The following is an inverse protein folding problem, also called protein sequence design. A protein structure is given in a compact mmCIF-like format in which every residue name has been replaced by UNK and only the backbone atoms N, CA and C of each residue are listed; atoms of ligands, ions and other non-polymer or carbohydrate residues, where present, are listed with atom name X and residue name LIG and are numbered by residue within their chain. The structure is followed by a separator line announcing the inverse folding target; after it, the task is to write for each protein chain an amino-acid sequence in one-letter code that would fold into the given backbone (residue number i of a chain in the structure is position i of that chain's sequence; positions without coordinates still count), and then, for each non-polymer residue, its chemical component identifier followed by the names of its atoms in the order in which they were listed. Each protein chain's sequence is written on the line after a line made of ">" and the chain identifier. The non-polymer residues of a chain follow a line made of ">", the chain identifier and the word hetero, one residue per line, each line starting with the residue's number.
data_IF_641013199694
#
_entry.id   IF_641013199694
#
_cell.length_a   1.000
_cell.length_b   1.000
_cell.length_c   1.000
_cell.angle_alpha   90.00
_cell.angle_beta   90.00
_cell.angle_gamma   90.00
#
_symmetry.space_group_name_H-M   'P 1'
#
loop_
_entity.id
_entity.type
_entity.pdbx_description
1 polymer ?
#
# COMPACT_ATOMS: atom_id res chain seq x y z
N UNK A 1 -1.35 18.75 18.80
CA UNK A 1 -1.32 17.39 18.28
C UNK A 1 -1.76 17.30 16.86
N UNK A 2 -1.66 16.08 15.88
CA UNK A 2 -2.50 15.62 14.80
C UNK A 2 -3.47 15.22 14.74
N UNK A 3 -4.48 15.49 13.42
CA UNK A 3 -5.76 14.70 14.14
C UNK A 3 -5.57 13.57 13.61
N UNK A 4 -6.58 12.35 14.35
CA UNK A 4 -6.53 11.26 13.81
C UNK A 4 -6.70 10.56 12.66
N UNK A 5 -6.83 11.50 11.76
CA UNK A 5 -7.08 10.91 10.46
C UNK A 5 -5.49 11.45 9.84
N UNK A 6 -4.35 12.71 10.34
CA UNK A 6 -3.13 12.81 10.05
C UNK A 6 -2.01 11.91 10.51
N UNK A 7 -2.65 11.11 11.59
CA UNK A 7 -1.81 10.35 12.23
C UNK A 7 -2.10 8.78 11.78
N UNK A 8 -2.89 8.89 10.95
CA UNK A 8 -3.52 7.36 10.59
C UNK A 8 -2.40 7.25 9.15
N UNK A 9 -2.87 8.89 8.32
CA UNK A 9 -2.07 8.65 6.99
C UNK A 9 -0.89 8.64 7.18
N UNK A 10 -0.05 9.18 8.56
CA UNK A 10 1.31 8.96 8.57
C UNK A 10 1.87 7.98 9.13
N UNK A 11 1.02 6.96 9.71
CA UNK A 11 1.12 5.59 10.31
C UNK A 11 1.24 4.71 8.60
N UNK A 12 0.02 4.75 7.47
CA UNK A 12 0.33 4.56 6.10
C UNK A 12 1.35 4.54 5.66
N UNK A 13 1.83 5.99 5.40
CA UNK A 13 2.58 6.03 4.77
C UNK A 13 4.30 5.69 5.52
N UNK A 14 4.02 5.25 6.44
CA UNK A 14 5.51 5.04 7.20
C UNK A 14 5.69 3.29 6.97
N UNK A 15 4.78 2.60 7.00
CA UNK A 15 4.85 1.21 6.88
C UNK A 15 4.76 1.24 5.32
N UNK A 16 4.26 1.67 4.28
CA UNK A 16 5.00 2.06 3.10
C UNK A 16 6.16 2.10 2.73
N UNK A 17 6.35 3.27 2.92
CA UNK A 17 7.90 3.59 3.31
C UNK A 17 8.89 2.66 3.35
N UNK A 18 8.92 1.56 4.23
CA UNK A 18 9.25 0.64 4.81
C UNK A 18 9.02 -0.69 4.10
N UNK A 19 8.38 -0.71 3.61
CA UNK A 19 7.65 -2.19 2.33
C UNK A 19 8.52 -1.95 1.10
N UNK A 20 7.95 -0.24 0.79
CA UNK A 20 9.36 0.14 -0.76
C UNK A 20 11.18 -0.58 -0.56
N UNK A 21 11.52 -0.44 0.57
CA UNK A 21 13.17 -1.17 0.45
C UNK A 21 13.01 -2.74 1.32
N UNK A 22 11.80 -3.20 1.96
CA UNK A 22 12.16 -4.31 2.09
C UNK A 22 10.30 -5.12 2.58
N UNK A 23 9.78 -5.89 2.03
CA UNK A 23 8.97 -6.23 2.05
C UNK A 23 9.09 -7.35 3.19
N UNK A 24 9.16 -6.96 4.65
CA UNK A 24 9.50 -7.44 5.90
C UNK A 24 8.14 -6.96 6.54
N UNK A 25 7.81 -7.28 7.73
CA UNK A 25 7.15 -6.43 8.74
C UNK A 25 7.91 -5.94 9.59
N UNK A 26 9.11 -6.40 9.97
CA UNK A 26 10.02 -5.86 11.07
C UNK A 26 10.57 -4.68 11.15
N UNK A 27 11.04 -3.87 9.55
CA UNK A 27 11.04 -2.67 9.36
C UNK A 27 10.19 -1.70 9.76
N UNK A 28 8.48 -2.02 9.31
CA UNK A 28 7.59 -1.41 8.94
C UNK A 28 7.32 -1.14 10.98
N UNK A 29 6.87 -2.48 11.62
CA UNK A 29 6.98 -2.04 12.85
C UNK A 29 7.51 -1.66 13.51
N UNK A 30 8.93 -1.29 13.26
CA UNK A 30 10.16 -0.32 14.07
C UNK A 30 9.78 1.00 13.81
N UNK A 31 9.81 1.45 12.74
CA UNK A 31 9.65 2.91 11.92
C UNK A 31 7.74 2.78 12.77
N UNK A 32 6.89 2.73 12.12
CA UNK A 32 5.77 2.88 13.30
C UNK A 32 5.55 2.86 14.72
N UNK A 33 6.73 2.19 15.54
CA UNK A 33 7.05 2.04 16.91
C UNK A 33 7.48 3.24 17.05
N UNK A 34 8.42 3.75 16.80
CA UNK A 34 9.48 4.69 16.71
C UNK A 34 8.91 6.24 16.89
N UNK A 35 7.89 6.13 15.92
CA UNK A 35 7.40 7.45 15.11
C UNK A 35 6.06 7.65 16.78
N UNK A 36 5.17 6.44 17.22
CA UNK A 36 4.83 6.73 18.51
C UNK A 36 5.44 6.94 19.47
N UNK A 37 6.64 6.71 19.74
CA UNK A 37 7.11 6.57 21.14
C UNK A 37 7.68 7.98 20.94
N UNK A 38 7.99 8.71 19.68
CA UNK A 38 8.17 10.43 19.45
C UNK A 38 7.50 10.89 20.02
N UNK A 39 6.23 11.14 19.67
CA UNK A 39 4.87 11.86 19.88
C UNK A 39 4.18 11.37 21.62
N UNK A 40 4.39 10.16 21.57
CA UNK A 40 4.53 10.13 23.38
C UNK A 40 5.54 11.13 24.45
N UNK A 41 6.70 10.60 23.79
CA UNK A 41 7.99 11.75 24.54
C UNK A 41 7.48 13.11 24.48
N UNK A 42 7.01 13.90 23.31
CA UNK A 42 6.74 14.82 22.72
C UNK A 42 5.69 15.32 23.75
N UNK A 43 4.55 13.94 24.30
CA UNK A 43 3.13 14.50 24.63
C UNK A 43 3.88 14.52 26.47
N UNK A 44 4.72 13.67 26.95
CA UNK A 44 5.14 13.82 28.47
C UNK A 44 6.36 14.59 29.18
N UNK A 45 7.21 15.17 27.66
CA UNK A 45 7.94 15.98 28.27
C UNK A 45 8.99 15.34 29.39
N UNK A 46 9.48 16.03 30.35
CA UNK A 46 9.83 15.39 31.53
C UNK A 46 9.61 14.00 32.14
N UNK A 47 7.89 14.41 31.88
CA UNK A 47 7.43 13.12 33.01
C UNK A 47 7.88 11.69 33.02
N UNK A 48 7.33 10.98 33.40
CA UNK A 48 8.12 9.23 33.94
C UNK A 48 6.63 8.86 32.62
N UNK A 49 7.12 7.52 32.45
CA UNK A 49 6.60 6.92 31.47
C UNK A 49 5.13 5.92 32.53
N UNK A 50 6.19 5.66 33.81
CA UNK A 50 5.46 4.43 34.98
C UNK A 50 4.51 5.21 35.17
N UNK A 51 3.32 5.07 35.59
CA UNK A 51 2.60 5.70 36.67
C UNK A 51 2.77 5.72 37.76
N UNK A 52 3.43 4.73 38.33
CA UNK A 52 3.91 4.74 39.78
C UNK A 52 4.86 5.99 39.53
N UNK A 53 5.82 6.09 39.12
CA UNK A 53 7.09 6.86 39.03
C UNK A 53 6.35 8.33 38.72
N UNK A 54 5.25 8.71 38.08
CA UNK A 54 4.32 9.60 38.02
C UNK A 54 3.39 10.10 39.43
N UNK A 55 3.37 8.46 40.44
CA UNK A 55 2.32 9.09 41.53
C UNK A 55 3.48 10.23 42.39
N UNK A 56 4.67 9.50 42.74
CA UNK A 56 5.90 10.32 43.46
C UNK A 56 6.34 11.86 42.61
N UNK A 57 6.43 11.49 41.18
CA UNK A 57 6.81 13.33 40.86
C UNK A 57 5.34 14.11 40.88
N UNK A 58 4.54 13.78 41.28
CA UNK A 58 2.77 14.45 41.09
C UNK A 58 3.32 15.03 42.42
N UNK A 59 3.41 13.66 43.83
CA UNK A 59 3.57 14.57 45.53
C UNK A 59 4.42 16.00 45.28
N UNK A 60 5.54 16.12 44.48
CA UNK A 60 6.43 17.41 44.30
C UNK A 60 5.88 17.98 44.09
N UNK A 61 4.77 18.00 42.79
CA UNK A 61 4.25 19.20 42.23
C UNK A 61 2.73 19.94 42.88
N UNK A 62 3.39 21.56 42.58
CA UNK A 62 2.22 22.00 42.98
C UNK A 62 0.44 21.52 42.16
N UNK A 63 -0.78 21.73 42.85
CA UNK A 63 -2.09 20.86 42.43
C UNK A 63 -2.26 21.71 40.83
N UNK A 64 -1.71 23.18 40.35
CA UNK A 64 -2.16 23.45 39.05
C UNK A 64 -1.43 22.31 37.96
N UNK A 65 -0.42 22.23 38.41
CA UNK A 65 0.59 21.25 37.75
C UNK A 65 0.30 19.87 37.57
N UNK A 66 -0.40 19.60 38.81
CA UNK A 66 -0.56 18.02 38.88
C UNK A 66 -1.85 17.84 38.05
N UNK A 67 -2.56 18.59 37.48
CA UNK A 67 -3.88 18.54 36.54
C UNK A 67 -3.31 18.06 35.12
N UNK A 68 -2.46 18.85 34.74
CA UNK A 68 -1.59 19.32 33.54
C UNK A 68 -1.28 17.98 32.98
N UNK A 69 0.42 17.45 34.01
CA UNK A 69 0.56 16.26 34.52
C UNK A 69 -0.37 14.82 34.35
N UNK A 70 -1.57 14.58 34.78
CA UNK A 70 -2.02 13.88 34.67
C UNK A 70 -2.75 13.84 33.70
N UNK A 71 -3.09 15.24 33.09
CA UNK A 71 -4.03 14.96 31.42
C UNK A 71 -2.89 14.88 30.61
N UNK A 72 -1.73 14.89 30.14
CA UNK A 72 -0.49 14.40 29.48
C UNK A 72 -0.30 12.93 29.38
N UNK A 73 -0.19 12.60 30.88
CA UNK A 73 -0.13 11.29 31.22
C UNK A 73 -1.50 10.51 30.55
N UNK A 74 -3.16 10.93 30.60
CA UNK A 74 -3.93 10.08 30.23
C UNK A 74 -3.62 10.21 28.48
N UNK A 75 -3.33 11.49 27.81
CA UNK A 75 -2.58 11.52 26.37
C UNK A 75 -2.25 10.17 25.79
N UNK A 76 -0.66 10.32 26.52
CA UNK A 76 0.10 9.00 26.21
C UNK A 76 -0.58 7.48 26.31
N UNK A 77 -1.25 7.55 27.39
CA UNK A 77 -1.76 6.44 27.19
C UNK A 77 -2.62 6.33 26.29
N UNK A 78 -3.51 7.06 25.49
CA UNK A 78 -4.21 7.08 24.41
C UNK A 78 -3.50 6.97 23.28
N UNK A 79 -2.33 7.55 22.97
CA UNK A 79 -1.31 7.16 22.13
C UNK A 79 -0.52 5.75 21.92
N UNK A 80 -0.65 5.55 22.89
CA UNK A 80 0.05 3.75 23.20
C UNK A 80 -1.30 2.97 23.02
N UNK A 81 -2.40 3.13 22.95
CA UNK A 81 -3.40 2.33 22.69
C UNK A 81 -3.51 2.46 21.47
N UNK A 82 -3.30 4.20 20.34
CA UNK A 82 -3.38 4.08 19.03
C UNK A 82 -2.08 3.24 18.34
N UNK A 83 -0.67 3.24 19.39
CA UNK A 83 0.07 2.46 18.72
C UNK A 83 -0.27 0.70 18.49
N UNK A 84 -1.13 0.41 19.31
CA UNK A 84 -1.09 -1.32 19.35
C UNK A 84 -1.84 -1.58 18.40
N UNK A 85 -2.83 -0.81 17.69
CA UNK A 85 -4.06 -0.65 16.42
C UNK A 85 -3.24 -0.30 15.53
N UNK A 86 -2.41 0.53 15.79
CA UNK A 86 -1.44 0.70 14.46
C UNK A 86 -0.50 -0.22 13.91
N UNK A 87 0.03 -1.20 14.80
CA UNK A 87 1.04 -2.77 14.95
C UNK A 87 0.33 -3.28 14.12
N UNK A 88 -1.72 -3.57 14.76
CA UNK A 88 -2.19 -4.41 14.39
C UNK A 88 -2.41 -4.32 12.82
N UNK A 89 -2.31 -3.12 12.02
CA UNK A 89 -2.84 -2.85 10.81
C UNK A 89 -1.65 -3.75 9.72
N UNK A 90 -0.32 -4.15 9.99
CA UNK A 90 0.49 -3.96 9.76
C UNK A 90 0.59 -5.51 8.70
N UNK A 91 -0.10 -6.34 8.85
CA UNK A 91 0.13 -7.74 8.58
C UNK A 91 -0.67 -7.72 6.90
N UNK A 92 -1.62 -6.85 7.14
CA UNK A 92 -2.73 -6.35 6.01
C UNK A 92 -1.90 -5.57 4.74
N UNK A 93 -1.78 -4.71 5.31
CA UNK A 93 -0.61 -4.01 4.34
C UNK A 93 0.38 -4.63 3.61
N UNK A 94 0.99 -5.24 4.72
CA UNK A 94 1.85 -6.03 4.08
C UNK A 94 1.26 -7.11 3.10
N UNK A 95 0.38 -7.75 3.51
CA UNK A 95 -0.16 -8.77 2.66
C UNK A 95 -0.74 -8.08 1.56
N UNK A 96 -1.14 -7.44 1.46
CA UNK A 96 -1.79 -6.46 -0.13
C UNK A 96 -1.04 -5.97 -0.69
N UNK A 97 0.30 -5.37 -0.41
CA UNK A 97 1.60 -4.73 -1.07
C UNK A 97 2.28 -6.31 -1.80
N UNK A 98 2.21 -7.26 -1.10
CA UNK A 98 2.96 -8.58 -1.23
C UNK A 98 2.37 -8.64 -2.46
N UNK A 99 0.73 -8.73 -3.02
CA UNK A 99 -0.13 -9.60 -3.43
C UNK A 99 0.02 -8.33 -4.96
N UNK A 100 -0.04 -7.00 -4.90
CA UNK A 100 0.02 -6.50 -5.81
C UNK A 100 2.15 -6.68 -6.48
N UNK A 101 2.84 -6.50 -5.36
CA UNK A 101 3.95 -6.64 -6.12
C UNK A 101 4.16 -8.30 -7.25
N UNK A 102 2.99 -9.00 -6.45
CA UNK A 102 3.03 -10.85 -7.00
C UNK A 102 2.74 -10.48 -8.39
N UNK A 103 1.57 -9.55 -8.30
CA UNK A 103 0.72 -8.96 -9.61
C UNK A 103 1.78 -8.65 -10.51
N UNK A 104 2.01 -7.40 -10.32
CA UNK A 104 3.20 -6.44 -11.04
C UNK A 104 4.26 -7.49 -11.97
N UNK A 105 5.18 -8.30 -10.74
CA UNK A 105 6.11 -9.61 -11.16
C UNK A 105 5.83 -10.38 -12.51
N UNK A 106 4.59 -10.81 -12.04
CA UNK A 106 4.03 -11.63 -12.96
C UNK A 106 3.44 -11.03 -14.39
N UNK A 107 3.16 -9.52 -14.60
CA UNK A 107 3.23 -8.68 -15.71
C UNK A 107 4.19 -8.29 -15.94
N UNK A 108 5.47 -8.11 -15.18
CA UNK A 108 6.89 -7.48 -15.55
C UNK A 108 7.69 -8.31 -16.54
N UNK A 109 7.07 -9.96 -15.84
CA UNK A 109 7.83 -11.21 -16.68
C UNK A 109 8.68 -10.63 -18.30
N UNK A 110 9.81 -10.72 -18.34
CA UNK A 110 10.65 -10.46 -19.74
C UNK A 110 9.89 -12.02 -21.13
N UNK A 111 10.19 -13.14 -20.46
CA UNK A 111 9.80 -13.87 -20.66
C UNK A 111 8.06 -14.17 -21.15
N UNK A 112 7.46 -13.40 -20.93
CA UNK A 112 5.98 -13.41 -21.59
C UNK A 112 5.64 -12.17 -22.34
N UNK A 113 6.64 -10.93 -22.05
CA UNK A 113 6.41 -9.54 -23.27
C UNK A 113 7.21 -10.16 -24.34
N UNK A 114 8.39 -10.68 -23.99
CA UNK A 114 9.30 -11.43 -25.16
C UNK A 114 8.93 -12.59 -25.95
N UNK A 115 7.83 -13.27 -25.58
CA UNK A 115 7.73 -14.83 -26.10
C UNK A 115 6.12 -13.69 -26.74
N UNK A 116 5.63 -12.92 -26.14
CA UNK A 116 3.89 -11.91 -26.89
C UNK A 116 4.89 -11.09 -27.96
N UNK A 117 5.37 -10.58 -27.94
CA UNK A 117 6.03 -9.56 -28.88
C UNK A 117 7.28 -10.60 -29.76
N UNK A 118 8.08 -11.28 -29.60
CA UNK A 118 8.49 -11.94 -30.53
C UNK A 118 8.16 -13.10 -31.26
N UNK A 119 6.83 -13.64 -30.67
CA UNK A 119 5.92 -14.70 -31.30
C UNK A 119 5.07 -14.00 -32.61
N UNK A 120 4.67 -12.91 -32.17
CA UNK A 120 3.72 -11.96 -32.90
C UNK A 120 4.12 -11.28 -34.20
N UNK A 121 5.92 -10.54 -33.84
CA UNK A 121 6.16 -10.18 -35.85
C UNK A 121 6.64 -11.68 -36.23
N UNK A 122 7.17 -12.63 -35.78
CA UNK A 122 7.73 -13.47 -36.64
C UNK A 122 6.42 -14.52 -37.68
N UNK A 123 4.89 -14.65 -36.66
CA UNK A 123 4.19 -15.23 -36.96
C UNK A 123 3.58 -14.60 -38.52
N UNK A 124 3.60 -13.30 -39.03
CA UNK A 124 3.77 -12.71 -40.12
C UNK A 124 4.69 -13.15 -40.70
N UNK A 125 5.76 -13.22 -40.52
CA UNK A 125 6.66 -13.44 -41.50
C UNK A 125 6.83 -15.10 -41.78
N UNK A 126 6.58 -15.89 -40.69
CA UNK A 126 6.67 -17.69 -40.90
C UNK A 126 5.45 -17.93 -42.18
N UNK A 127 4.30 -16.80 -41.18
CA UNK A 127 3.01 -17.00 -42.11
C UNK A 127 3.48 -17.04 -43.71
N UNK A 128 3.39 -15.58 -44.60
CA UNK A 128 4.00 -15.18 -45.44
C UNK A 128 5.09 -16.47 -46.00
N UNK A 129 6.18 -16.56 -45.50
CA UNK A 129 7.18 -18.27 -45.81
C UNK A 129 6.62 -19.37 -46.19
N UNK A 130 5.90 -19.66 -45.61
CA UNK A 130 5.38 -20.77 -45.63
C UNK A 130 4.26 -20.83 -46.72
N UNK A 131 3.17 -19.81 -46.65
CA UNK A 131 2.39 -19.51 -47.86
C UNK A 131 3.47 -19.24 -49.43
N UNK A 132 4.39 -18.66 -49.44
CA UNK A 132 5.43 -18.83 -50.46
C UNK A 132 5.95 -20.22 -50.69
N UNK A 133 6.30 -20.84 -50.23
CA UNK A 133 6.67 -22.30 -50.58
C UNK A 133 5.26 -22.87 -50.65
N UNK A 134 4.11 -23.19 -50.60
CA UNK A 134 3.04 -23.58 -50.76
C UNK A 134 2.72 -23.10 -52.18
N UNK A 135 2.56 -21.74 -52.57
CA UNK A 135 2.83 -21.27 -53.86
C UNK A 135 3.47 -21.82 -54.48
N UNK A 136 4.87 -21.76 -54.41
CA UNK A 136 6.22 -22.22 -55.51
C UNK A 136 6.09 -23.56 -55.62
N UNK A 137 5.73 -24.30 -54.73
CA UNK A 137 6.34 -25.74 -54.77
C UNK A 137 5.06 -26.87 -54.88
N UNK A 138 3.94 -26.31 -55.01
CA UNK A 138 2.47 -27.10 -55.13
C UNK A 138 1.39 -26.51 -55.95
N UNK A 139 2.06 -24.80 -56.35
CA UNK A 139 1.23 -24.24 -57.19
C UNK A 139 0.14 -23.55 -56.94
N UNK A 140 -0.35 -23.45 -55.23
CA UNK A 140 -1.61 -23.35 -54.99
C UNK A 140 -1.22 -21.48 -54.89
N UNK A 141 -2.34 -20.73 -55.62
CA UNK A 141 -2.61 -19.65 -55.95
C UNK A 141 -2.97 -19.05 -55.04
N UNK A 142 -2.30 -17.92 -54.08
CA UNK A 142 -2.68 -16.89 -53.35
C UNK A 142 -2.69 -17.38 -51.98
N UNK A 143 -1.59 -18.59 -51.62
CA UNK A 143 -1.40 -19.01 -50.41
C UNK A 143 -0.48 -18.21 -49.70
N UNK A 144 0.31 -17.39 -50.14
CA UNK A 144 0.99 -16.42 -49.86
C UNK A 144 0.31 -15.06 -49.12
N UNK A 145 -0.58 -15.05 -49.57
CA UNK A 145 -1.78 -13.75 -49.23
C UNK A 145 -2.53 -14.57 -47.74
N UNK A 146 -2.57 -15.60 -47.99
CA UNK A 146 -3.70 -16.84 -47.15
C UNK A 146 -2.43 -16.97 -45.69
N UNK A 147 -1.70 -16.88 -46.10
CA UNK A 147 -0.37 -17.21 -44.56
C UNK A 147 -0.22 -15.81 -43.64
N UNK A 148 -0.19 -14.83 -45.34
CA UNK A 148 0.07 -13.11 -44.13
C UNK A 148 -1.41 -12.71 -43.19
N UNK A 149 -2.56 -13.28 -43.73
CA UNK A 149 -3.61 -12.77 -43.27
C UNK A 149 -3.69 -13.61 -42.10
N UNK A 150 -3.75 -15.31 -41.65
CA UNK A 150 -3.17 -16.19 -40.73
C UNK A 150 -2.51 -15.43 -39.82
N UNK A 151 -1.29 -15.07 -40.26
CA UNK A 151 -0.18 -14.29 -39.66
C UNK A 151 -0.49 -12.92 -38.72
N UNK A 152 -1.51 -12.53 -39.24
CA UNK A 152 -1.75 -11.17 -39.05
C UNK A 152 -3.15 -11.10 -37.98
N UNK A 153 -3.98 -12.21 -38.05
CA UNK A 153 -4.91 -12.59 -37.12
C UNK A 153 -4.12 -12.84 -35.91
N UNK A 154 -3.60 -13.94 -35.90
CA UNK A 154 -2.63 -14.19 -34.66
C UNK A 154 -1.72 -13.34 -34.58
N UNK A 155 -1.83 -12.03 -34.52
CA UNK A 155 -0.85 -11.15 -34.16
C UNK A 155 -1.85 -10.14 -33.74
N UNK A 156 -3.02 -10.10 -34.28
CA UNK A 156 -4.16 -9.15 -33.86
C UNK A 156 -4.42 -9.78 -32.23
N UNK A 157 -5.04 -11.04 -32.17
CA UNK A 157 -5.24 -11.88 -31.00
C UNK A 157 -4.16 -11.55 -30.07
N UNK A 158 -2.54 -11.67 -30.22
CA UNK A 158 -2.14 -11.41 -29.05
C UNK A 158 -1.71 -9.81 -28.75
N UNK A 159 -1.96 -8.82 -29.72
CA UNK A 159 -2.06 -7.24 -29.15
C UNK A 159 -4.09 -7.22 -28.51
N UNK A 160 -4.62 -7.98 -28.61
CA UNK A 160 -5.81 -7.83 -27.95
C UNK A 160 -5.61 -8.71 -26.59
N UNK A 161 -5.34 -9.23 -26.39
CA UNK A 161 -4.52 -10.13 -25.03
C UNK A 161 -3.48 -8.82 -24.20
N UNK A 162 -3.12 -8.34 -24.90
CA UNK A 162 -1.66 -7.55 -24.25
C UNK A 162 -2.99 -6.09 -23.51
N UNK A 163 -3.56 -5.34 -24.29
CA UNK A 163 -4.80 -4.69 -23.88
C UNK A 163 -5.60 -4.63 -23.20
N UNK A 164 -5.69 -6.40 -23.12
CA UNK A 164 -7.17 -6.81 -21.65
C UNK A 164 -6.00 -6.83 -20.10
N UNK A 165 -4.54 -6.87 -20.69
CA UNK A 165 -3.49 -7.09 -19.76
C UNK A 165 -3.44 -5.39 -19.17
N UNK A 166 -2.75 -4.77 -19.54
CA UNK A 166 -3.03 -3.16 -19.76
C UNK A 166 -4.65 -2.74 -19.06
N UNK A 167 -5.85 -3.39 -19.64
CA UNK A 167 -6.90 -2.86 -18.60
C UNK A 167 -7.13 -3.58 -17.43
N UNK A 168 -6.46 -4.52 -17.51
CA UNK A 168 -6.16 -5.30 -15.59
C UNK A 168 -5.54 -4.86 -14.76
N UNK A 169 -4.33 -4.53 -15.30
CA UNK A 169 -3.12 -3.02 -14.67
C UNK A 169 -3.88 -2.65 -14.15
N UNK A 170 -4.32 -1.68 -14.43
CA UNK A 170 -5.64 -0.15 -13.94
C UNK A 170 -6.63 -0.37 -12.90
N UNK A 171 -7.05 -1.93 -13.41
CA UNK A 171 -8.01 -2.48 -12.35
C UNK A 171 -7.03 -2.78 -11.24
N UNK A 172 -5.98 -3.27 -10.87
CA UNK A 172 -5.19 -3.87 -9.66
C UNK A 172 -4.63 -2.65 -9.05
N UNK A 173 -4.07 -2.18 -9.66
CA UNK A 173 -3.77 0.01 -9.06
C UNK A 173 -5.07 0.42 -8.49
N UNK A 174 -6.19 -0.04 -9.15
CA UNK A 174 -7.59 0.96 -8.73
C UNK A 174 -7.47 -0.08 -7.24
N UNK A 175 -8.01 -1.19 -7.17
CA UNK A 175 -8.11 -1.90 -6.19
C UNK A 175 -7.21 -1.94 -4.91
N UNK A 176 -6.21 -1.79 -5.30
CA UNK A 176 -4.79 -1.86 -4.19
C UNK A 176 -4.76 -0.34 -3.10
N UNK A 177 -5.27 0.84 -4.38
CA UNK A 177 -5.32 2.28 -3.72
C UNK A 177 -6.56 2.25 -3.19
N UNK A 178 -7.86 1.76 -3.59
CA UNK A 178 -8.84 1.53 -2.94
C UNK A 178 -8.83 1.14 -1.43
N UNK A 179 -7.79 -0.29 -1.41
CA UNK A 179 -7.56 -1.50 -0.32
C UNK A 179 -7.10 -0.39 0.98
N UNK A 180 -5.74 0.50 0.06
CA UNK A 180 -5.28 0.96 1.01
C UNK A 180 -6.14 1.98 2.04
N UNK A 181 -6.68 2.87 0.88
CA UNK A 181 -7.82 4.33 1.13
C UNK A 181 -9.15 3.40 2.51
N UNK A 182 -9.24 2.11 2.38
CA UNK A 182 -10.18 2.08 3.47
C UNK A 182 -9.41 1.61 4.61
N UNK A 183 -8.13 1.18 4.23
CA UNK A 183 -6.92 0.67 5.61
C UNK A 183 -6.93 1.84 6.61
N UNK A 184 -6.71 3.26 5.58
CA UNK A 184 -6.27 4.71 5.88
C UNK A 184 -7.43 4.96 6.90
N UNK A 185 -8.76 4.69 6.37
CA UNK A 185 -10.18 5.23 6.87
C UNK A 185 -10.63 4.14 7.82
N UNK A 186 -10.38 2.69 8.41
CA UNK A 186 -10.48 2.62 9.04
C UNK A 186 -9.59 2.43 10.68
N UNK A 187 -8.79 2.82 10.08
CA UNK A 187 -7.50 3.19 11.32
C UNK A 187 -7.63 4.18 11.67
N UNK A 188 -8.03 5.49 11.20
CA UNK A 188 -8.74 6.56 11.84
C UNK A 188 -10.03 6.86 12.70
N UNK A 189 -11.22 5.69 11.89
CA UNK A 189 -11.96 5.32 13.10
C UNK A 189 -11.84 4.71 14.02
N UNK A 190 -10.41 3.77 14.38
CA UNK A 190 -10.20 3.26 15.27
C UNK A 190 -9.58 3.90 16.26
N UNK A 191 -9.15 5.12 15.85
CA UNK A 191 -8.55 5.77 16.74
C UNK A 191 -9.41 6.75 17.20
N UNK A 192 -10.80 6.98 16.37
CA UNK A 192 -11.37 8.26 17.08
C UNK A 192 -12.17 7.20 17.98
N UNK A 193 -12.24 6.36 17.80
CA UNK A 193 -13.15 4.81 19.28
C UNK A 193 -12.45 4.59 20.10
N UNK A 194 -10.76 4.65 19.91
CA UNK A 194 -9.98 4.91 21.16
C UNK A 194 -10.22 6.16 21.71
N UNK A 195 -10.26 7.16 20.91
CA UNK A 195 -10.80 8.43 21.80
C UNK A 195 -11.62 9.05 23.07
N UNK A 196 -13.01 7.90 22.19
CA UNK A 196 -14.07 8.18 23.16
C UNK A 196 -13.83 7.14 23.96
N UNK A 197 -13.15 5.87 23.64
CA UNK A 197 -13.17 4.80 25.11
C UNK A 197 -12.34 5.39 26.63
N UNK A 198 -11.12 6.07 25.85
CA UNK A 198 -10.37 6.91 27.16
C UNK A 198 -10.72 8.30 27.34
N UNK A 199 -11.58 8.49 26.96
CA UNK A 199 -12.22 10.04 27.54
C UNK A 199 -11.57 11.49 26.97
N UNK A 200 -10.87 11.48 25.50
CA UNK A 200 -10.16 12.27 24.90
C UNK A 200 -11.33 13.47 24.32
N UNK A 201 -11.06 14.43 24.93
CA UNK A 201 -11.67 15.74 23.76
C UNK A 201 -10.96 15.83 22.23
N UNK A 202 -11.89 15.34 21.79
CA UNK A 202 -11.44 15.72 20.19
C UNK A 202 -10.12 16.89 19.73
N UNK A 203 -9.78 16.96 18.72
CA UNK A 203 -9.03 18.05 18.57
C UNK A 203 -9.87 19.44 18.40
N UNK A 204 -9.55 20.39 18.74
CA UNK A 204 -10.56 21.45 18.72
C UNK A 204 -11.31 21.43 17.24
N UNK A 205 -12.75 21.63 17.39
CA UNK A 205 -13.38 21.64 15.79
C UNK A 205 -12.24 23.00 15.42
N UNK A 206 -12.10 22.37 14.08
CA UNK A 206 -10.85 23.74 13.38
C UNK A 206 -12.04 24.98 13.44
N UNK A 207 -10.89 26.27 13.62
CA UNK A 207 -10.92 27.46 14.05
C UNK A 207 -10.97 27.46 12.13
N UNK A 208 -12.54 28.11 12.17
CA UNK A 208 -12.40 28.62 10.44
C UNK A 208 -12.18 29.80 10.18
N UNK A 209 -11.22 30.00 9.33
CA UNK A 209 -10.18 30.82 8.81
C UNK A 209 -10.37 30.79 7.05
#
# INVERSE_FOLDING_TARGET
>A
MRSNQELARATLRAVQAALETELAEGPARSGVSRRFDLEVDACLGPLPRDPKALEKVLEDLPEELQEDARRRHRTAIALEAKRAAALAVIPEVVQRTAAYRAFDAALASPGRLGSMLGTSALAVIVGGALGYGLERVFGVPYATWVGLALGLLAFLRVIGQGLRVGRSMTQAEGDYTRGLEAVEAALAARFADLDRQHGFPGPPAGGGA
#
